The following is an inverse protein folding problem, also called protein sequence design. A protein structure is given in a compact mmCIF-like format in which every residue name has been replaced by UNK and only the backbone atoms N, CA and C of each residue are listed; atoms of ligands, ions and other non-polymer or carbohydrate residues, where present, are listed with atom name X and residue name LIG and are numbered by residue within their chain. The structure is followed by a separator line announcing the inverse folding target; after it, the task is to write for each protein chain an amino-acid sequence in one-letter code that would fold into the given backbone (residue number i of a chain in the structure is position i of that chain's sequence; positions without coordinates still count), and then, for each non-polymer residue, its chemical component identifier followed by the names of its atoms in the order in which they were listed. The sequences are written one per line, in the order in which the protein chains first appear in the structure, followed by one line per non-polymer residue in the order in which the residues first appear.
data_IF_720050687748
#
_entry.id   IF_720050687748
#
_cell.length_a   1.000
_cell.length_b   1.000
_cell.length_c   1.000
_cell.angle_alpha   90.00
_cell.angle_beta   90.00
_cell.angle_gamma   90.00
#
_symmetry.space_group_name_H-M   'P 1'
#
loop_
_entity.id
_entity.type
_entity.pdbx_description
1 polymer ?
#
# COMPACT_ATOMS: atom_id res chain seq x y z
N UNK A 1 6.14 -13.88 -10.37
CA UNK A 1 6.09 -12.75 -10.77
C UNK A 1 6.72 -11.60 -9.50
N UNK A 2 6.78 -11.32 -8.28
CA UNK A 2 6.67 -10.55 -7.69
C UNK A 2 8.13 -10.46 -7.41
N UNK A 3 9.51 -11.36 -7.24
CA UNK A 3 10.68 -11.18 -6.96
C UNK A 3 11.18 -10.25 -8.53
N UNK A 4 10.71 -11.25 -9.30
CA UNK A 4 11.58 -10.72 -10.86
C UNK A 4 11.18 -8.69 -10.96
N UNK A 5 10.12 -8.36 -10.27
CA UNK A 5 10.11 -6.99 -10.21
C UNK A 5 10.33 -6.08 -9.27
N UNK A 6 10.95 -6.61 -8.45
CA UNK A 6 11.77 -6.26 -7.29
C UNK A 6 13.34 -5.77 -7.83
N UNK A 7 13.84 -6.85 -8.27
CA UNK A 7 15.21 -7.00 -8.65
C UNK A 7 14.86 -6.21 -10.10
N UNK A 8 14.16 -5.75 -10.89
CA UNK A 8 14.44 -4.40 -12.00
C UNK A 8 14.14 -2.98 -11.16
N UNK A 9 13.00 -2.96 -10.09
CA UNK A 9 13.56 -2.06 -9.28
C UNK A 9 14.83 -1.26 -9.08
N UNK A 10 15.61 -2.67 -7.94
CA UNK A 10 17.14 -2.70 -8.02
C UNK A 10 17.91 -2.22 -9.30
N UNK A 11 17.25 -2.67 -9.82
CA UNK A 11 18.57 -2.73 -11.61
C UNK A 11 18.32 -1.50 -11.83
N UNK A 12 17.30 -0.70 -11.91
CA UNK A 12 17.31 0.68 -12.31
C UNK A 12 17.90 1.23 -10.96
N UNK A 13 17.33 1.24 -9.84
CA UNK A 13 18.66 2.23 -8.68
C UNK A 13 19.95 1.98 -8.81
N UNK A 14 20.39 0.86 -8.96
CA UNK A 14 21.66 0.57 -9.14
C UNK A 14 22.76 1.66 -10.29
N UNK A 15 21.70 0.87 -11.30
CA UNK A 15 22.26 1.23 -13.03
C UNK A 15 22.18 2.76 -13.83
N UNK A 16 21.27 3.19 -13.43
CA UNK A 16 20.35 4.61 -13.80
C UNK A 16 20.12 5.51 -12.64
N UNK A 17 20.11 5.20 -11.71
CA UNK A 17 20.08 6.40 -11.00
C UNK A 17 21.16 6.56 -9.65
N UNK A 18 22.15 5.45 -9.81
CA UNK A 18 23.63 5.09 -8.96
C UNK A 18 23.14 5.36 -7.11
N UNK A 19 21.84 4.80 -6.69
CA UNK A 19 21.45 4.52 -5.40
C UNK A 19 21.12 3.09 -5.23
N UNK A 20 21.79 3.37 -4.03
CA UNK A 20 21.47 2.08 -3.00
C UNK A 20 20.42 2.32 -1.91
N UNK A 21 19.42 1.34 -2.04
CA UNK A 21 18.48 1.18 -1.05
C UNK A 21 18.76 1.16 0.24
N UNK A 22 19.74 0.98 0.69
CA UNK A 22 19.87 0.32 1.86
C UNK A 22 19.17 -0.37 3.18
N UNK A 23 17.91 -0.17 2.77
CA UNK A 23 16.88 -0.53 3.90
C UNK A 23 15.71 -1.77 2.82
N UNK A 24 16.31 -2.60 2.52
CA UNK A 24 15.86 -3.79 1.83
C UNK A 24 14.61 -4.66 2.58
N UNK A 25 13.58 -4.69 2.87
CA UNK A 25 12.74 -4.92 3.97
C UNK A 25 11.13 -5.30 3.29
N UNK A 26 10.19 -5.96 3.72
CA UNK A 26 8.58 -5.81 3.29
C UNK A 26 7.99 -5.05 3.58
N UNK A 27 8.13 -4.37 4.61
CA UNK A 27 7.39 -3.02 5.38
C UNK A 27 8.20 -1.97 3.76
N UNK A 28 8.90 -2.16 3.13
CA UNK A 28 9.60 -0.89 2.10
C UNK A 28 8.63 -1.51 0.76
N UNK A 29 7.87 -2.58 0.98
CA UNK A 29 7.23 -2.56 -0.05
C UNK A 29 5.86 -2.63 0.01
N UNK A 30 5.51 -1.48 -1.02
CA UNK A 30 3.96 -1.41 -1.48
C UNK A 30 3.42 -2.04 -2.33
N UNK A 31 1.83 -2.85 -2.72
CA UNK A 31 1.45 -3.26 -3.43
C UNK A 31 0.42 -2.41 -3.88
N UNK A 32 0.38 -1.99 -5.57
CA UNK A 32 -0.39 -1.76 -5.98
C UNK A 32 -1.78 -2.31 -5.58
N UNK A 33 -3.19 -1.55 -6.50
CA UNK A 33 -4.21 -1.72 -5.92
C UNK A 33 -4.62 -2.44 -7.41
N UNK A 34 -4.96 -4.24 -7.42
CA UNK A 34 -5.16 -4.78 -8.43
C UNK A 34 -7.16 -4.41 -8.96
N UNK A 35 -7.69 -4.98 -7.65
CA UNK A 35 -9.53 -4.50 -7.28
C UNK A 35 -9.41 -3.38 -6.86
N UNK A 36 -9.86 -2.38 -7.67
CA UNK A 36 -10.30 -0.67 -7.25
C UNK A 36 -11.49 -0.96 -6.64
N UNK A 37 -12.44 -1.56 -7.02
CA UNK A 37 -13.49 -1.59 -6.17
C UNK A 37 -13.40 -1.57 -4.48
N UNK A 38 -12.11 -2.51 -3.81
CA UNK A 38 -11.86 -1.96 -2.87
C UNK A 38 -11.43 -0.90 -2.35
N UNK A 39 -11.55 -0.11 -2.82
CA UNK A 39 -11.19 1.88 -2.47
C UNK A 39 -12.98 2.30 -1.79
N UNK A 40 -13.69 1.90 -3.30
CA UNK A 40 -14.52 2.18 -2.74
C UNK A 40 -15.93 1.11 -1.55
N UNK A 41 -15.44 0.16 -1.55
CA UNK A 41 -15.79 -0.71 -0.25
C UNK A 41 -15.44 -0.10 1.01
N UNK A 42 -14.30 0.11 1.19
CA UNK A 42 -13.42 0.74 2.29
C UNK A 42 -14.16 1.87 2.21
N UNK A 43 -14.20 2.91 1.88
CA UNK A 43 -14.75 4.05 2.21
C UNK A 43 -16.35 3.60 2.52
N UNK A 44 -17.35 3.23 2.14
CA UNK A 44 -18.77 2.88 2.24
C UNK A 44 -18.50 2.02 3.64
N UNK A 45 -17.62 1.24 3.66
CA UNK A 45 -17.46 0.35 5.06
C UNK A 45 -17.23 1.83 5.83
N UNK A 46 -16.36 2.88 5.80
CA UNK A 46 -15.62 4.02 6.95
C UNK A 46 -16.99 5.27 6.61
N UNK A 47 -17.84 4.92 5.95
CA UNK A 47 -19.25 6.18 6.02
C UNK A 47 -20.13 5.13 7.08
N UNK A 48 -20.29 4.10 6.92
CA UNK A 48 -21.44 2.87 7.43
C UNK A 48 -21.07 2.73 8.90
N UNK A 49 -19.84 2.52 9.10
CA UNK A 49 -19.17 2.10 10.59
C UNK A 49 -18.09 2.63 10.90
N UNK A 50 -18.02 3.72 11.16
CA UNK A 50 -16.44 4.66 11.01
C UNK A 50 -15.97 3.93 12.41
N UNK A 51 -14.78 3.97 11.97
CA UNK A 51 -13.59 3.48 12.63
C UNK A 51 -13.40 3.98 14.07
N UNK A 52 -12.83 3.12 15.20
CA UNK A 52 -12.49 4.15 16.17
C UNK A 52 -11.87 4.99 16.08
N UNK A 53 -11.92 6.29 16.33
CA UNK A 53 -10.98 7.24 15.87
C UNK A 53 -11.04 8.73 17.68
N UNK A 54 -9.57 8.69 18.02
CA UNK A 54 -9.11 10.12 19.08
C UNK A 54 -9.10 11.38 18.42
N UNK A 55 -10.01 12.09 18.51
CA UNK A 55 -10.12 13.73 18.77
C UNK A 55 -8.88 14.33 19.31
N UNK A 56 -8.06 15.10 18.77
CA UNK A 56 -7.03 15.31 19.50
C UNK A 56 -7.27 16.48 20.29
N UNK A 57 -7.87 17.56 18.69
CA UNK A 57 -8.30 18.73 18.61
C UNK A 57 -9.03 18.84 17.83
N UNK A 58 -9.42 20.65 17.11
CA UNK A 58 -9.79 20.53 16.36
C UNK A 58 -9.66 20.67 14.93
N UNK A 59 -8.21 20.40 14.59
CA UNK A 59 -7.76 20.18 13.59
C UNK A 59 -7.27 18.62 13.21
N UNK A 60 -7.10 17.38 14.38
CA UNK A 60 -6.35 16.65 14.70
C UNK A 60 -7.34 15.23 15.04
N UNK A 61 -8.14 14.51 13.78
CA UNK A 61 -8.18 13.15 14.30
C UNK A 61 -7.19 12.41 14.03
N UNK A 62 -7.46 11.00 14.76
CA UNK A 62 -6.42 9.87 14.46
C UNK A 62 -7.73 9.06 14.38
N UNK A 63 -7.34 8.00 13.44
CA UNK A 63 -8.44 7.05 12.72
C UNK A 63 -7.70 5.84 13.45
N UNK A 64 -8.32 4.54 14.15
CA UNK A 64 -7.65 3.06 13.89
C UNK A 64 -7.83 2.68 12.44
N UNK A 65 -6.61 2.17 11.90
CA UNK A 65 -6.79 1.52 10.33
C UNK A 65 -7.68 -0.03 10.64
N UNK A 66 -7.92 0.22 8.90
CA UNK A 66 -8.90 -0.43 8.65
C UNK A 66 -8.34 -1.15 7.84
N UNK A 67 -8.94 -2.00 7.52
CA UNK A 67 -8.58 -3.73 6.90
C UNK A 67 -9.05 -3.45 5.38
N UNK A 68 -8.62 -3.36 4.50
CA UNK A 68 -9.32 -3.77 3.17
C UNK A 68 -9.93 -5.41 3.17
N UNK A 69 -11.52 -5.31 2.34
CA UNK A 69 -11.59 -6.87 1.94
C UNK A 69 -10.60 -7.80 0.77
N UNK A 70 -10.93 -8.64 0.91
CA UNK A 70 -10.35 -9.41 -0.29
C UNK A 70 -10.41 -9.21 -1.26
N UNK A 71 -9.79 -9.04 -2.81
CA UNK A 71 -9.67 -8.91 -4.07
C UNK A 71 -10.78 -9.93 -4.73
N UNK A 72 -11.87 -9.84 -5.35
CA UNK A 72 -12.80 -10.57 -5.89
C UNK A 72 -12.70 -10.25 -7.46
N UNK A 73 -13.38 -11.50 -8.28
CA UNK A 73 -13.24 -11.93 -9.90
C UNK A 73 -12.10 -12.42 -10.47
N UNK A 74 -11.13 -13.02 -9.50
CA UNK A 74 -9.98 -13.81 -9.96
C UNK A 74 -9.03 -12.50 -9.74
N UNK A 75 -9.08 -11.08 -9.47
CA UNK A 75 -7.89 -10.19 -9.09
C UNK A 75 -7.01 -10.41 -7.84
N UNK A 76 -6.05 -10.16 -8.20
CA UNK A 76 -4.97 -10.17 -6.99
C UNK A 76 -4.74 -9.04 -6.11
N UNK A 77 -4.15 -8.76 -4.94
CA UNK A 77 -4.00 -7.30 -4.35
C UNK A 77 -3.60 -6.12 -5.33
N UNK A 78 -2.54 -6.80 -6.44
CA UNK A 78 -1.56 -6.17 -6.73
C UNK A 78 -0.03 -6.81 -6.97
N UNK A 79 0.70 -5.73 -7.54
CA UNK A 79 2.39 -5.64 -7.97
C UNK A 79 2.82 -5.19 -6.66
N UNK A 80 4.17 -5.21 -6.49
CA UNK A 80 4.99 -5.23 -5.59
C UNK A 80 5.50 -4.20 -5.95
N UNK A 81 5.47 -2.51 -5.62
CA UNK A 81 6.46 -1.68 -5.94
C UNK A 81 7.34 -1.18 -4.46
N UNK A 82 8.83 -1.14 -5.00
CA UNK A 82 9.75 -0.74 -3.96
C UNK A 82 9.71 0.76 -3.13
N UNK A 83 9.42 0.87 -2.22
CA UNK A 83 9.40 2.25 -1.77
C UNK A 83 10.20 2.98 -0.24
N UNK A 84 10.05 4.31 0.15
CA UNK A 84 10.82 4.66 0.90
C UNK A 84 12.36 4.78 0.82
N UNK A 85 12.53 5.47 -0.15
CA UNK A 85 13.91 6.19 -0.67
C UNK A 85 14.16 7.72 -0.70
#
# INVERSE_FOLDING_TARGET
MTVRRLLLALDFLHAEAEVIHTDLKTDNLMLSIEDSSMLADFATAESKSPSPRKVIDQSRIIYCSRKFRRPTGGRNYGLPVLCDF
#
